data_IF_806330676562
#
_entry.id   IF_806330676562
#
_cell.length_a   1.000
_cell.length_b   1.000
_cell.length_c   1.000
_cell.angle_alpha   90.00
_cell.angle_beta   90.00
_cell.angle_gamma   90.00
#
_symmetry.space_group_name_H-M   'P 1'
#
loop_
_entity.id
_entity.type
_entity.pdbx_description
1 polymer ?
#
# COMPACT_ATOMS: atom_id res chain seq x y z
N UNK A 1 53.87 -45.33 -10.83
CA UNK A 1 53.56 -45.17 -9.28
C UNK A 1 53.00 -43.60 -9.54
N UNK A 2 51.39 -43.33 -9.12
CA UNK A 2 51.54 -42.50 -8.65
C UNK A 2 51.33 -41.31 -7.83
N UNK A 3 51.91 -40.27 -7.63
CA UNK A 3 52.56 -39.99 -6.84
C UNK A 3 51.40 -39.34 -5.44
N UNK A 4 51.63 -39.77 -4.34
CA UNK A 4 50.93 -39.84 -3.25
C UNK A 4 50.88 -38.28 -2.59
N UNK A 5 49.74 -37.69 -2.41
CA UNK A 5 49.39 -36.22 -2.14
C UNK A 5 49.79 -36.26 -0.64
N UNK A 6 50.69 -34.81 -0.76
CA UNK A 6 50.96 -34.71 1.03
C UNK A 6 49.76 -33.84 1.60
N UNK A 7 49.19 -34.57 3.13
CA UNK A 7 48.12 -34.22 3.50
C UNK A 7 48.38 -32.26 3.82
N UNK A 8 48.93 -31.58 3.05
CA UNK A 8 48.50 -30.57 3.11
C UNK A 8 48.43 -29.98 1.63
N UNK A 9 48.44 -30.77 1.17
CA UNK A 9 47.90 -30.44 -0.47
C UNK A 9 46.20 -31.17 -0.42
N UNK A 10 45.95 -31.80 0.12
CA UNK A 10 44.72 -32.62 -0.24
C UNK A 10 43.65 -31.58 0.84
N UNK A 11 43.94 -31.02 1.88
CA UNK A 11 43.63 -30.02 2.59
C UNK A 11 43.31 -28.43 2.02
N UNK A 12 44.51 -28.07 1.16
CA UNK A 12 44.77 -27.14 0.73
C UNK A 12 43.51 -27.14 -0.74
N UNK A 13 43.85 -28.31 -1.44
CA UNK A 13 42.55 -28.33 -2.65
C UNK A 13 40.94 -28.20 -1.75
N UNK A 14 40.92 -29.21 -1.06
CA UNK A 14 39.35 -29.06 -0.08
C UNK A 14 39.15 -27.61 0.02
N UNK A 15 39.36 -26.84 0.39
CA UNK A 15 39.64 -25.14 0.71
C UNK A 15 39.58 -24.61 -0.68
N UNK A 16 40.09 -24.75 -1.56
CA UNK A 16 39.97 -24.58 -3.01
C UNK A 16 38.35 -24.50 -3.63
N UNK A 17 38.29 -26.13 -3.45
CA UNK A 17 36.79 -26.20 -3.89
C UNK A 17 35.68 -25.66 -3.48
N UNK A 18 35.94 -25.64 -1.55
CA UNK A 18 35.23 -24.93 -1.03
C UNK A 18 35.01 -23.39 -0.83
N UNK A 19 35.71 -22.39 -1.34
CA UNK A 19 35.82 -21.31 -1.79
C UNK A 19 35.04 -20.89 -3.08
N UNK A 20 35.88 -21.76 -4.18
CA UNK A 20 34.70 -22.13 -5.49
C UNK A 20 33.50 -21.75 -5.64
N UNK A 21 32.59 -22.52 -4.48
CA UNK A 21 31.40 -23.07 -4.50
C UNK A 21 30.66 -21.85 -3.89
N UNK A 22 31.60 -21.33 -2.88
CA UNK A 22 30.99 -19.93 -2.01
C UNK A 22 30.92 -18.95 -3.11
N UNK A 23 32.04 -18.78 -3.88
CA UNK A 23 32.40 -17.66 -4.81
C UNK A 23 30.81 -18.10 -5.95
N UNK A 24 30.72 -19.07 -6.64
CA UNK A 24 29.42 -19.01 -7.56
C UNK A 24 28.33 -19.25 -6.39
N UNK A 25 28.41 -19.26 -5.69
CA UNK A 25 26.78 -19.14 -4.61
C UNK A 25 26.84 -17.75 -4.53
N UNK A 26 27.67 -16.98 -4.30
CA UNK A 26 27.67 -15.54 -3.97
C UNK A 26 27.56 -15.10 -5.39
N UNK A 27 28.12 -15.14 -6.48
CA UNK A 27 27.55 -14.57 -7.69
C UNK A 27 26.46 -15.01 -8.11
N UNK A 28 25.44 -16.21 -7.82
CA UNK A 28 24.21 -16.75 -8.48
C UNK A 28 22.96 -15.57 -7.46
N UNK A 29 23.56 -15.74 -6.39
CA UNK A 29 22.55 -15.29 -5.15
C UNK A 29 22.51 -13.26 -5.91
N UNK A 30 23.71 -12.52 -6.31
CA UNK A 30 23.72 -11.07 -6.99
C UNK A 30 22.89 -11.39 -8.24
N UNK A 31 22.60 -12.38 -8.87
CA UNK A 31 21.75 -12.55 -10.53
C UNK A 31 20.33 -12.57 -9.86
N UNK A 32 19.59 -13.39 -8.66
CA UNK A 32 18.23 -13.76 -8.72
C UNK A 32 17.81 -12.14 -7.95
N UNK A 33 18.61 -11.46 -7.38
CA UNK A 33 18.18 -10.39 -6.94
C UNK A 33 17.92 -8.77 -7.99
N UNK A 34 17.45 -9.11 -8.76
CA UNK A 34 17.04 -8.14 -10.02
C UNK A 34 15.60 -8.57 -9.75
N UNK A 35 15.33 -7.21 -8.73
CA UNK A 35 13.54 -7.31 -8.64
C UNK A 35 12.80 -6.61 -10.37
N UNK A 36 12.07 -7.40 -10.77
CA UNK A 36 11.26 -7.26 -11.41
C UNK A 36 10.88 -5.82 -11.40
N UNK A 37 11.07 -4.65 -11.97
CA UNK A 37 10.28 -3.26 -11.98
C UNK A 37 8.44 -4.00 -12.10
N UNK A 38 7.92 -3.29 -11.36
CA UNK A 38 6.37 -3.77 -10.81
C UNK A 38 5.90 -2.77 -12.32
N UNK A 39 4.56 -3.41 -13.27
CA UNK A 39 4.35 -2.84 -14.47
C UNK A 39 3.28 -1.87 -13.90
N UNK A 40 3.60 -0.79 -14.47
CA UNK A 40 3.20 0.48 -14.02
C UNK A 40 2.34 1.03 -14.82
N UNK A 41 0.93 1.16 -14.63
CA UNK A 41 -0.31 1.37 -15.85
C UNK A 41 -0.55 2.84 -15.35
N UNK A 42 -1.09 3.47 -16.15
CA UNK A 42 -1.98 4.62 -16.57
C UNK A 42 -3.27 4.43 -15.87
N UNK A 43 -3.75 4.87 -14.68
CA UNK A 43 -4.72 5.07 -14.49
C UNK A 43 -5.96 5.35 -14.98
N UNK A 44 -7.03 4.37 -15.21
CA UNK A 44 -8.48 5.59 -16.30
C UNK A 44 -9.22 5.27 -15.04
N UNK A 45 -9.22 6.97 -15.08
CA UNK A 45 -10.26 7.80 -14.78
C UNK A 45 -9.74 9.28 -14.46
N UNK A 46 -10.83 10.33 -14.23
CA UNK A 46 -10.50 11.77 -14.24
C UNK A 46 -9.20 12.06 -13.00
N UNK A 47 -8.55 13.17 -13.44
CA UNK A 47 -7.89 13.71 -11.97
C UNK A 47 -9.19 14.59 -11.62
N UNK A 48 -9.10 14.29 -9.45
CA UNK A 48 -9.89 15.13 -9.37
C UNK A 48 -10.07 14.92 -7.85
N UNK A 49 -10.93 16.37 -7.21
CA UNK A 49 -10.17 16.46 -5.73
C UNK A 49 -11.92 17.07 -5.10
N UNK A 50 -12.29 16.28 -4.86
CA UNK A 50 -14.19 16.25 -4.44
C UNK A 50 -14.09 15.94 -2.40
N UNK A 51 -15.16 17.15 -2.35
CA UNK A 51 -15.28 17.19 -0.64
C UNK A 51 -16.77 16.67 -0.63
N UNK A 52 -17.61 15.81 0.44
CA UNK A 52 -18.76 16.18 0.68
C UNK A 52 -19.16 17.27 1.05
N UNK A 53 -20.76 17.60 1.07
CA UNK A 53 -21.29 18.82 1.31
C UNK A 53 -21.04 18.89 2.63
N UNK A 54 -21.09 20.19 3.40
CA UNK A 54 -21.58 19.99 4.67
C UNK A 54 -20.26 20.08 5.72
N UNK A 55 -19.27 19.70 5.31
CA UNK A 55 -17.87 19.52 5.84
C UNK A 55 -17.54 21.33 6.53
N UNK A 56 -17.23 21.15 7.36
CA UNK A 56 -16.32 22.32 7.91
C UNK A 56 -15.27 23.01 7.37
N UNK A 57 -14.72 23.98 7.18
CA UNK A 57 -13.82 24.26 6.61
C UNK A 57 -12.31 23.64 7.01
N UNK A 58 -12.09 23.91 8.75
CA UNK A 58 -10.68 22.99 9.18
C UNK A 58 -10.81 22.04 8.97
N UNK A 59 -12.12 21.08 9.09
CA UNK A 59 -11.91 19.96 8.62
C UNK A 59 -11.94 19.43 6.97
N UNK A 60 -12.08 20.10 6.07
CA UNK A 60 -11.56 20.09 4.62
C UNK A 60 -10.15 20.40 4.57
N UNK A 61 -9.39 21.55 5.14
CA UNK A 61 -8.33 21.80 5.32
C UNK A 61 -7.42 20.40 5.68
N UNK A 62 -7.72 19.74 6.82
CA UNK A 62 -7.27 18.87 7.34
C UNK A 62 -6.96 17.91 6.39
N UNK A 63 -8.12 17.00 5.67
CA UNK A 63 -8.61 15.83 4.39
C UNK A 63 -7.38 16.92 3.62
N UNK A 64 -7.74 17.70 3.21
CA UNK A 64 -6.44 18.61 2.02
C UNK A 64 -5.03 18.45 2.34
N UNK A 65 -4.91 18.61 3.58
CA UNK A 65 -3.45 18.24 3.76
C UNK A 65 -3.14 16.31 4.08
N UNK A 66 -3.61 16.14 4.46
CA UNK A 66 -3.85 14.29 4.76
C UNK A 66 -3.78 13.95 3.43
N UNK A 67 -4.76 13.77 1.97
CA UNK A 67 -4.47 13.54 1.05
C UNK A 67 -3.52 13.94 0.06
N UNK A 68 -3.10 15.55 0.40
CA UNK A 68 -2.05 15.31 -0.50
C UNK A 68 -0.59 14.88 0.01
N UNK A 69 -0.56 14.96 1.43
CA UNK A 69 0.73 13.98 1.37
C UNK A 69 0.78 13.06 1.55
N UNK A 70 -0.41 11.62 1.40
CA UNK A 70 -0.09 10.45 0.47
C UNK A 70 0.19 10.46 -0.55
N UNK A 71 -0.41 11.04 -1.56
CA UNK A 71 -0.83 11.40 -2.84
C UNK A 71 0.72 11.69 -3.17
N UNK A 72 1.80 12.68 -2.70
CA UNK A 72 2.97 13.06 -2.96
C UNK A 72 4.55 12.40 -1.87
N UNK A 73 4.13 11.57 -1.19
CA UNK A 73 5.01 11.35 -0.42
C UNK A 73 4.96 9.44 -0.19
N UNK A 74 4.00 9.11 -1.10
CA UNK A 74 3.45 7.39 -1.55
C UNK A 74 3.51 6.88 -2.45
N UNK A 75 3.44 5.57 -2.82
CA UNK A 75 3.00 5.18 -4.19
C UNK A 75 1.25 5.28 -4.88
N UNK A 76 0.73 6.05 -3.43
CA UNK A 76 -0.60 6.50 -4.02
C UNK A 76 -0.99 7.07 -5.35
N UNK A 77 -2.02 6.97 -5.86
CA UNK A 77 -2.47 7.77 -6.83
C UNK A 77 -4.15 7.88 -7.32
N UNK A 78 -4.99 6.90 -6.12
CA UNK A 78 -6.47 7.35 -5.75
C UNK A 78 -6.39 7.26 -4.50
N UNK A 79 -7.05 8.17 -3.72
CA UNK A 79 -7.49 8.59 -2.06
C UNK A 79 -8.85 8.59 -2.12
N UNK A 80 -9.69 7.87 -0.71
CA UNK A 80 -11.22 7.73 -0.71
C UNK A 80 -11.16 7.77 0.78
N UNK A 81 -11.73 8.84 1.58
CA UNK A 81 -11.32 8.81 2.76
C UNK A 81 -13.16 8.59 3.01
N UNK A 82 -13.65 7.61 3.89
CA UNK A 82 -14.79 7.29 3.93
C UNK A 82 -15.15 7.19 5.63
N UNK A 83 -16.32 7.61 6.08
CA UNK A 83 -16.41 8.07 7.63
C UNK A 83 -17.79 7.57 8.00
N UNK A 84 -18.04 7.38 8.53
CA UNK A 84 -20.27 7.14 9.35
C UNK A 84 -20.77 6.99 8.09
N UNK A 85 -20.10 5.79 7.13
CA UNK A 85 -21.56 5.70 5.82
C UNK A 85 -21.65 6.92 4.50
N UNK A 86 -20.72 8.12 5.06
CA UNK A 86 -20.62 8.59 3.91
C UNK A 86 -18.54 9.16 3.54
N UNK A 87 -18.53 9.21 1.61
CA UNK A 87 -17.19 9.67 1.75
C UNK A 87 -17.23 10.66 1.81
N UNK A 88 -16.32 11.24 3.06
CA UNK A 88 -15.97 12.80 2.96
C UNK A 88 -14.85 13.47 1.87
N UNK A 89 -13.92 12.87 1.75
CA UNK A 89 -12.79 13.36 0.60
C UNK A 89 -12.84 11.77 -0.70
N UNK A 90 -12.70 12.40 -2.06
CA UNK A 90 -12.00 11.57 -3.04
C UNK A 90 -10.69 12.19 -3.52
N UNK A 91 -10.21 12.22 -3.94
CA UNK A 91 -8.72 12.98 -4.30
C UNK A 91 -7.64 11.93 -5.63
N UNK A 92 -7.07 12.72 -6.36
CA UNK A 92 -6.19 12.09 -7.56
C UNK A 92 -7.17 11.12 -8.35
N UNK A 93 -6.83 10.33 -9.08
CA UNK A 93 -7.54 9.70 -10.49
C UNK A 93 -8.96 9.17 -9.87
N UNK A 94 -10.00 9.46 -10.34
CA UNK A 94 -11.46 9.04 -9.59
C UNK A 94 -11.79 8.29 -10.39
N UNK A 95 -12.67 6.87 -9.72
CA UNK A 95 -13.24 5.92 -10.42
C UNK A 95 -14.57 6.71 -10.85
N UNK A 96 -15.38 6.26 -11.55
CA UNK A 96 -16.96 6.16 -11.97
C UNK A 96 -17.61 6.39 -11.07
N UNK A 97 -17.64 5.52 -9.89
CA UNK A 97 -18.76 5.54 -9.09
C UNK A 97 -18.14 6.35 -7.36
N UNK A 98 -18.66 7.24 -7.31
CA UNK A 98 -18.47 8.22 -6.27
C UNK A 98 -18.92 7.51 -4.92
N UNK A 99 -19.64 6.48 -4.76
CA UNK A 99 -20.47 5.99 -3.56
C UNK A 99 -19.15 4.56 -3.12
N UNK A 100 -19.15 4.67 -1.65
CA UNK A 100 -18.29 3.13 -1.23
C UNK A 100 -19.59 2.70 -0.68
N UNK A 101 -19.62 1.35 -1.32
CA UNK A 101 -20.25 0.13 0.01
C UNK A 101 -19.17 -0.87 0.62
N UNK A 102 -19.34 -0.92 1.81
CA UNK A 102 -18.38 -1.66 2.46
C UNK A 102 -18.78 -3.03 2.09
N UNK A 103 -18.08 -3.58 1.73
CA UNK A 103 -18.30 -5.43 1.47
C UNK A 103 -16.88 -5.92 2.90
N UNK A 104 -16.73 -7.19 2.77
CA UNK A 104 -16.06 -7.95 3.29
C UNK A 104 -14.99 -7.49 4.17
N UNK A 105 -13.83 -6.69 2.71
CA UNK A 105 -12.48 -6.07 3.35
C UNK A 105 -12.62 -4.96 4.23
N UNK A 106 -13.16 -4.04 3.93
CA UNK A 106 -13.85 -2.69 4.64
C UNK A 106 -14.22 -3.34 6.05
N UNK A 107 -15.54 -4.02 6.21
CA UNK A 107 -16.12 -4.19 7.08
C UNK A 107 -14.79 -5.24 8.35
N UNK A 108 -14.26 -6.03 7.72
CA UNK A 108 -12.57 -6.67 8.67
C UNK A 108 -12.28 -5.69 8.96
N UNK A 109 -12.07 -4.35 7.78
CA UNK A 109 -10.51 -3.78 8.65
C UNK A 109 -11.35 -2.52 9.61
N UNK A 110 -12.07 -2.58 9.87
CA UNK A 110 -12.94 -1.67 10.89
C UNK A 110 -13.06 -2.70 12.22
N UNK A 111 -13.79 -3.73 11.88
CA UNK A 111 -14.00 -4.83 13.27
C UNK A 111 -12.31 -5.45 13.99
N UNK A 112 -11.31 -5.29 12.99
CA UNK A 112 -9.78 -6.08 13.59
C UNK A 112 -8.85 -4.97 13.99
N UNK A 113 -9.38 -2.71 13.27
CA UNK A 113 -8.61 -2.22 13.75
C UNK A 113 -7.54 -2.52 13.13
N UNK A 114 -7.20 -3.43 12.15
CA UNK A 114 -5.89 -3.60 11.25
C UNK A 114 -5.76 -3.18 9.97
N UNK A 115 -5.05 -2.48 9.27
CA UNK A 115 -4.84 -2.67 8.32
C UNK A 115 -4.92 -4.03 7.28
N UNK A 116 -5.82 -3.59 5.57
CA UNK A 116 -5.59 -4.42 4.86
C UNK A 116 -4.79 -4.18 3.58
N UNK A 117 -3.28 -4.77 3.11
CA UNK A 117 -2.95 -4.64 1.78
C UNK A 117 -3.07 -5.81 1.01
N UNK A 118 -3.68 -4.99 -0.13
CA UNK A 118 -3.83 -5.73 -1.44
C UNK A 118 -2.90 -5.50 -2.71
N UNK A 119 -1.94 -6.40 -2.31
CA UNK A 119 -0.53 -6.15 -3.68
C UNK A 119 -1.28 -6.31 -4.77
N UNK A 120 -1.74 -6.89 -5.29
CA UNK A 120 -2.52 -7.34 -6.73
C UNK A 120 -3.84 -7.65 -6.39
N UNK A 121 -4.49 -6.18 -6.87
CA UNK A 121 -5.97 -6.34 -6.30
C UNK A 121 -6.79 -7.13 -7.81
N UNK A 122 -6.31 -7.41 -8.80
CA UNK A 122 -6.41 -8.57 -10.07
C UNK A 122 -7.07 -10.08 -9.35
N UNK A 123 -5.98 -10.25 -8.31
CA UNK A 123 -6.25 -11.20 -7.79
C UNK A 123 -7.14 -11.55 -6.81
N UNK A 124 -7.73 -10.75 -6.43
CA UNK A 124 -8.75 -10.77 -5.27
C UNK A 124 -10.25 -11.12 -5.81
N UNK A 125 -11.12 -11.86 -5.71
CA UNK A 125 -12.56 -12.45 -6.14
C UNK A 125 -13.70 -10.97 -6.00
N UNK A 126 -12.98 -10.42 -4.54
CA UNK A 126 -13.65 -9.21 -3.89
C UNK A 126 -13.21 -7.99 -4.56
N UNK A 127 -12.52 -8.06 -5.62
CA UNK A 127 -12.58 -6.84 -5.89
C UNK A 127 -13.34 -5.57 -6.50
N UNK A 128 -14.59 -6.33 -6.89
CA UNK A 128 -15.95 -5.51 -6.78
C UNK A 128 -16.32 -4.18 -6.06
N UNK A 129 -15.76 -4.70 -4.33
CA UNK A 129 -15.98 -4.06 -3.22
C UNK A 129 -14.98 -2.41 -3.85
N UNK A 130 -14.65 -2.26 -4.70
CA UNK A 130 -13.51 -1.41 -4.84
C UNK A 130 -13.78 -0.67 -6.44
N UNK A 131 -15.40 -0.48 -6.56
CA UNK A 131 -15.76 -0.39 -7.77
C UNK A 131 -15.52 1.56 -8.25
N UNK A 132 -15.25 1.97 -6.57
CA UNK A 132 -15.32 3.92 -6.52
C UNK A 132 -13.88 4.28 -6.69
N UNK A 133 -13.05 3.00 -6.93
CA UNK A 133 -11.68 3.42 -7.58
C UNK A 133 -11.23 3.24 -8.98
N UNK A 134 -10.07 3.79 -9.36
CA UNK A 134 -9.94 3.10 -11.07
C UNK A 134 -9.90 1.80 -11.03
N UNK A 135 -10.89 1.70 -12.56
CA UNK A 135 -10.83 0.01 -12.73
C UNK A 135 -9.90 -0.62 -12.98
N UNK A 136 -8.33 -0.41 -13.23
CA UNK A 136 -7.30 -0.64 -13.97
C UNK A 136 -6.33 -0.51 -12.03
N UNK A 137 -6.90 -0.36 -11.02
CA UNK A 137 -6.20 -0.04 -9.78
C UNK A 137 -5.50 -1.72 -9.67
N UNK A 138 -4.00 -1.11 -9.82
CA UNK A 138 -3.36 -2.18 -9.43
C UNK A 138 -2.92 -3.05 -7.68
N UNK A 139 -2.88 -2.32 -6.60
CA UNK A 139 -2.63 -2.38 -5.50
C UNK A 139 -3.66 -1.18 -4.77
N UNK A 140 -4.24 -1.83 -3.79
CA UNK A 140 -5.08 -1.27 -2.53
C UNK A 140 -4.90 -0.94 -1.16
N UNK A 141 -4.06 -0.18 -0.34
CA UNK A 141 -4.40 -0.25 1.10
C UNK A 141 -5.84 0.39 2.01
N UNK A 142 -6.12 -0.67 2.67
CA UNK A 142 -7.34 -0.10 3.41
C UNK A 142 -6.85 0.21 4.48
N UNK A 143 -6.71 1.50 5.09
CA UNK A 143 -5.94 2.03 6.49
C UNK A 143 -7.22 2.24 7.40
N UNK A 144 -7.79 1.86 8.81
CA UNK A 144 -8.97 2.07 9.40
C UNK A 144 -8.39 3.11 10.23
N UNK A 145 -9.46 4.16 10.52
CA UNK A 145 -9.59 5.27 10.65
C UNK A 145 -10.50 5.31 12.06
N UNK A 146 -9.95 4.66 12.89
CA UNK A 146 -10.81 4.05 14.51
C UNK A 146 -11.83 3.35 13.63
N UNK A 147 -13.14 3.33 14.47
CA UNK A 147 -13.95 2.21 14.91
C UNK A 147 -15.06 2.71 13.61
N UNK A 148 -15.04 3.57 12.59
CA UNK A 148 -16.33 4.20 12.22
C UNK A 148 -15.86 4.59 10.83
N UNK A 149 -14.73 4.51 10.44
CA UNK A 149 -13.79 5.13 9.28
C UNK A 149 -12.82 4.22 8.49
N UNK A 150 -12.53 4.47 7.14
CA UNK A 150 -11.69 3.60 6.21
C UNK A 150 -10.68 4.58 5.70
N UNK A 151 -9.78 4.89 5.77
CA UNK A 151 -8.62 5.31 4.64
C UNK A 151 -8.37 4.32 3.09
N UNK A 152 -9.09 4.64 2.15
CA UNK A 152 -8.74 3.54 1.35
C UNK A 152 -7.76 4.21 0.23
N UNK A 153 -6.81 3.55 -0.23
CA UNK A 153 -5.45 3.94 -1.56
C UNK A 153 -4.96 3.03 -2.43
N UNK A 154 -5.83 3.55 -3.28
CA UNK A 154 -5.79 2.80 -5.12
C UNK A 154 -3.49 3.34 -5.61
N UNK A 155 -3.22 2.09 -6.02
CA UNK A 155 -1.91 2.65 -6.63
C UNK A 155 -1.89 2.03 -8.21
N UNK A 156 -1.13 2.35 -8.48
CA UNK A 156 -1.02 1.75 -10.33
C UNK A 156 -0.29 1.03 -10.78
N UNK A 157 0.47 0.46 -9.28
CA UNK A 157 1.45 -0.81 -9.52
C UNK A 157 1.18 -1.99 -8.45
N UNK A 158 1.34 -3.20 -8.93
CA UNK A 158 1.48 -4.05 -7.48
C UNK A 158 2.10 -4.11 -6.70
N UNK A 159 2.22 -4.29 -5.67
CA UNK A 159 3.79 -4.16 -4.75
C UNK A 159 4.22 -2.89 -4.62
N UNK A 160 3.85 -1.96 -4.82
CA UNK A 160 4.38 -0.65 -4.91
C UNK A 160 4.38 0.25 -3.38
N UNK A 161 3.57 0.04 -2.52
CA UNK A 161 3.83 0.60 -1.14
C UNK A 161 4.80 -0.20 -0.40
N UNK A 162 5.81 0.66 0.22
CA UNK A 162 7.10 0.17 0.93
C UNK A 162 6.50 0.23 2.48
N UNK A 163 7.73 -0.62 3.69
CA UNK A 163 7.00 -0.34 4.86
C UNK A 163 7.23 1.00 5.20
N UNK A 164 8.07 1.71 4.61
CA UNK A 164 8.04 3.61 4.98
C UNK A 164 6.48 3.86 4.75
N UNK A 165 6.21 3.67 3.26
CA UNK A 165 4.96 3.76 2.67
C UNK A 165 3.61 3.55 4.09
N UNK A 166 3.43 2.21 4.79
CA UNK A 166 2.76 1.53 5.31
C UNK A 166 2.42 2.39 6.76
N UNK A 167 4.09 2.56 7.27
CA UNK A 167 4.08 3.58 8.24
C UNK A 167 3.17 5.20 8.68
N UNK A 168 4.10 6.12 6.97
CA UNK A 168 3.57 7.11 6.96
C UNK A 168 1.78 6.78 6.28
N UNK A 169 1.26 6.12 6.09
CA UNK A 169 -0.31 5.74 6.03
C UNK A 169 -0.96 5.88 7.35
N UNK A 170 -0.50 4.62 8.00
CA UNK A 170 -0.86 4.65 9.40
C UNK A 170 -0.41 6.07 10.46
N UNK A 171 0.15 6.44 10.61
CA UNK A 171 0.26 8.09 11.24
C UNK A 171 -0.28 9.07 10.62
N UNK A 172 -0.84 9.05 9.21
CA UNK A 172 -1.43 9.80 8.95
C UNK A 172 -2.97 9.31 9.52
N UNK A 173 -3.53 8.48 8.90
CA UNK A 173 -4.42 7.99 9.34
C UNK A 173 -5.27 8.14 11.15
N UNK A 174 -4.10 7.57 11.79
CA UNK A 174 -4.24 7.97 13.00
C UNK A 174 -4.20 9.65 13.83
N UNK A 175 -3.43 10.19 13.19
CA UNK A 175 -4.24 11.69 13.15
C UNK A 175 -5.26 12.30 12.37
N UNK A 176 -5.52 11.57 11.37
CA UNK A 176 -7.03 12.00 10.70
C UNK A 176 -8.45 11.32 11.65
N UNK A 177 -7.62 10.20 11.95
CA UNK A 177 -8.78 9.61 13.11
C UNK A 177 -9.11 10.41 14.42
N UNK A 178 -8.13 10.58 14.89
CA UNK A 178 -8.53 11.81 16.31
C UNK A 178 -9.00 13.12 15.93
N UNK A 179 -8.72 13.59 14.09
CA UNK A 179 -9.22 14.86 13.93
C UNK A 179 -10.94 14.73 14.01
N UNK A 180 -11.22 13.55 13.66
CA UNK A 180 -12.57 13.10 12.72
C UNK A 180 -13.07 12.83 14.32
N UNK A 181 -12.92 12.24 15.04
CA UNK A 181 -13.53 11.74 16.69
C UNK A 181 -13.71 12.79 17.55
N UNK A 182 -12.85 14.07 17.34
CA UNK A 182 -13.22 15.14 17.80
C UNK A 182 -14.30 15.77 17.30
N UNK A 183 -13.91 15.94 15.90
CA UNK A 183 -15.50 16.87 15.25
C UNK A 183 -16.38 15.96 15.18
N UNK A 184 -16.27 14.38 15.70
CA UNK A 184 -18.13 14.33 15.89
C UNK A 184 -18.43 14.39 17.56
N UNK A 185 -17.33 15.17 18.63
CA UNK A 185 -17.57 15.40 20.07
C UNK A 185 -18.04 16.97 19.83
N UNK A 186 -17.97 17.63 19.11
CA UNK A 186 -18.24 18.76 19.04
C UNK A 186 -20.03 19.17 18.08
N UNK A 187 -20.21 18.31 17.23
CA UNK A 187 -21.26 18.04 16.25
C UNK A 187 -22.49 17.90 17.51
N UNK A 188 -22.28 17.06 18.66
CA UNK A 188 -23.83 16.25 19.35
C UNK A 188 -23.63 17.51 20.85
#
# INVERSE_FOLDING_TARGET
>A
LTPQLTDYQARSDALGVLLSAILILTGLLWQQVQPRTPEVVDLMGQQGFEFSDGLDDELKTELAWASHLLLTNTATRSLVVWYQGKVLLRRGILGVNSQVKPGAILSRVMEKQKPVYLVALALYPGKIEFDYLPENTQGVICQPLGNQGVLILGANAPRSYTKQDENWIEGIADKLANTLSRYELECC
#
